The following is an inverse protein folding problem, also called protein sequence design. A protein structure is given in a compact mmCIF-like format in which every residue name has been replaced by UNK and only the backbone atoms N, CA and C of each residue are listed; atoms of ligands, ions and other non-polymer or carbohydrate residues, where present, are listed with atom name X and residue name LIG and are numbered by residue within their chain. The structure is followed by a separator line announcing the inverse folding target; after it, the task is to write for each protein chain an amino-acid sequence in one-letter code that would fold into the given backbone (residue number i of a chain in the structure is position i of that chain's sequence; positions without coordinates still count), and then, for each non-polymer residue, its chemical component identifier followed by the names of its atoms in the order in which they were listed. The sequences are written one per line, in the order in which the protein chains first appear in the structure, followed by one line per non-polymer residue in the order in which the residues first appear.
data_IF_649254934358
#
_entry.id   IF_649254934358
#
_cell.length_a   1.000
_cell.length_b   1.000
_cell.length_c   1.000
_cell.angle_alpha   90.00
_cell.angle_beta   90.00
_cell.angle_gamma   90.00
#
_symmetry.space_group_name_H-M   'P 1'
#
loop_
_entity.id
_entity.type
_entity.pdbx_description
1 polymer ?
#
# COMPACT_ATOMS: atom_id res chain seq x y z
N UNK A 1 2.50 0.78 13.32
CA UNK A 1 2.37 -0.03 12.21
C UNK A 1 2.56 -1.30 12.87
N UNK A 2 3.02 -2.00 14.29
CA UNK A 2 2.59 -3.36 14.41
C UNK A 2 1.11 -3.54 14.69
N UNK A 3 0.69 -2.53 15.22
CA UNK A 3 -1.43 -2.81 14.87
C UNK A 3 -2.01 -3.58 13.46
N UNK A 4 -0.76 -3.04 12.38
CA UNK A 4 -1.69 -3.43 10.94
C UNK A 4 -1.40 -4.53 10.71
N UNK A 5 -0.07 -4.88 11.60
CA UNK A 5 0.26 -6.35 11.07
C UNK A 5 -1.12 -7.51 11.49
N UNK A 6 -1.22 -7.10 12.77
CA UNK A 6 -2.08 -8.03 14.18
C UNK A 6 -3.36 -7.57 13.13
N UNK A 7 -4.02 -6.65 12.62
CA UNK A 7 -5.21 -7.24 11.92
C UNK A 7 -5.46 -7.60 10.78
N UNK A 8 -4.46 -8.26 9.85
CA UNK A 8 -4.52 -8.78 8.68
C UNK A 8 -4.71 -10.45 8.61
N UNK A 9 -5.81 -10.52 8.64
CA UNK A 9 -5.86 -12.40 8.96
C UNK A 9 -5.35 -13.20 7.61
N UNK A 10 -4.59 -12.24 6.62
CA UNK A 10 -3.76 -12.92 5.60
C UNK A 10 -2.75 -11.99 4.97
N UNK A 11 -1.19 -11.90 4.97
CA UNK A 11 -0.67 -11.08 4.66
C UNK A 11 -0.49 -11.05 2.73
N UNK A 12 -0.98 -9.65 2.92
CA UNK A 12 -1.52 -9.57 0.83
C UNK A 12 -0.18 -9.58 0.14
N UNK A 13 -0.10 -9.33 -1.03
CA UNK A 13 0.49 -9.20 -2.37
C UNK A 13 1.21 -7.98 -2.11
N UNK A 14 2.28 -7.76 -1.48
CA UNK A 14 2.99 -6.55 -1.87
C UNK A 14 3.56 -6.22 -3.31
N UNK A 15 3.24 -4.84 -4.09
CA UNK A 15 3.77 -4.46 -5.51
C UNK A 15 4.51 -3.24 -5.24
N UNK A 16 5.90 -2.57 -5.46
CA UNK A 16 6.02 -1.79 -5.25
C UNK A 16 7.06 -1.68 -7.07
N UNK A 17 7.56 -0.03 -7.00
CA UNK A 17 8.63 0.17 -7.72
C UNK A 17 9.99 -0.77 -7.27
N UNK A 18 11.55 -0.62 -8.22
CA UNK A 18 12.18 -1.05 -7.94
C UNK A 18 13.01 -1.12 -6.88
N UNK A 19 12.90 0.27 -5.32
CA UNK A 19 13.36 0.70 -4.39
C UNK A 19 14.02 -0.41 -3.46
N UNK A 20 15.04 -0.58 -3.44
CA UNK A 20 15.97 -1.72 -2.84
C UNK A 20 15.67 -1.94 -0.93
N UNK A 21 14.90 -0.79 -0.46
CA UNK A 21 14.49 -0.44 1.09
C UNK A 21 13.39 -1.02 1.37
N UNK A 22 12.58 -1.31 -0.15
CA UNK A 22 11.39 -2.01 0.24
C UNK A 22 11.20 -3.52 0.73
N UNK A 23 12.22 -4.05 0.08
CA UNK A 23 12.64 -5.44 0.82
C UNK A 23 13.01 -5.15 1.41
N UNK A 24 14.36 -4.67 1.98
CA UNK A 24 14.85 -4.72 3.32
C UNK A 24 13.52 -4.74 4.65
N UNK A 25 12.86 -3.63 4.30
CA UNK A 25 11.56 -3.08 4.98
C UNK A 25 11.06 -3.96 5.41
N UNK A 26 10.53 -4.78 4.55
CA UNK A 26 9.44 -6.15 4.18
C UNK A 26 9.95 -6.88 4.73
N UNK A 27 11.18 -7.74 4.71
CA UNK A 27 11.93 -8.66 5.31
C UNK A 27 11.96 -8.20 7.22
N UNK A 28 12.48 -6.55 7.67
CA UNK A 28 12.38 -6.80 8.75
C UNK A 28 10.54 -6.46 9.15
N UNK A 29 9.82 -6.42 8.75
CA UNK A 29 8.29 -6.67 9.31
C UNK A 29 7.78 -8.12 9.23
N UNK A 30 8.08 -8.69 8.23
CA UNK A 30 7.88 -10.18 7.98
C UNK A 30 9.07 -11.29 8.50
N UNK A 31 9.39 -11.47 8.95
CA UNK A 31 10.55 -12.24 9.44
C UNK A 31 10.11 -13.38 10.76
N UNK A 32 10.50 -13.91 11.09
CA UNK A 32 10.49 -15.28 11.63
C UNK A 32 11.97 -15.38 12.39
N UNK A 33 12.49 -15.24 13.63
CA UNK A 33 13.30 -15.39 14.23
C UNK A 33 14.12 -16.88 14.20
N UNK A 34 14.92 -17.25 13.50
CA UNK A 34 15.38 -18.84 13.68
C UNK A 34 16.94 -18.79 14.36
N UNK A 35 16.72 -19.33 15.98
CA UNK A 35 18.20 -19.39 16.60
C UNK A 35 18.55 -21.00 15.86
N UNK A 36 20.24 -20.61 16.06
CA UNK A 36 21.17 -21.38 14.94
C UNK A 36 21.06 -22.46 15.96
N UNK A 37 20.97 -23.89 15.50
CA UNK A 37 21.49 -24.87 16.64
C UNK A 37 23.19 -24.67 16.91
N UNK A 38 23.16 -24.88 18.55
CA UNK A 38 24.43 -24.93 18.97
C UNK A 38 25.59 -25.90 18.26
N UNK A 39 26.57 -25.37 18.02
CA UNK A 39 27.22 -26.54 17.68
C UNK A 39 28.23 -27.23 17.55
N UNK A 40 27.70 -27.24 19.79
CA UNK A 40 28.71 -28.53 20.28
C UNK A 40 30.29 -27.91 20.74
N UNK A 41 30.88 -27.19 20.11
CA UNK A 41 31.88 -26.49 20.04
C UNK A 41 32.62 -25.47 20.83
N UNK A 42 33.40 -25.01 21.47
CA UNK A 42 33.65 -23.96 22.05
C UNK A 42 33.90 -23.22 21.28
N UNK A 43 33.08 -21.55 21.47
CA UNK A 43 33.06 -20.78 20.85
C UNK A 43 31.88 -19.66 20.70
N UNK A 44 31.75 -18.41 20.57
CA UNK A 44 30.70 -17.75 20.92
C UNK A 44 29.35 -18.05 19.61
N UNK A 45 28.01 -17.95 20.71
CA UNK A 45 26.99 -18.54 19.80
C UNK A 45 26.67 -17.98 18.67
N UNK A 46 25.98 -18.45 17.47
CA UNK A 46 26.01 -17.74 15.98
C UNK A 46 24.44 -16.78 16.35
N UNK A 47 24.69 -15.43 15.96
CA UNK A 47 23.40 -14.95 16.20
C UNK A 47 22.52 -15.23 15.17
N UNK A 48 20.91 -15.14 15.91
CA UNK A 48 19.78 -15.37 15.30
C UNK A 48 19.32 -14.88 13.79
N UNK A 49 19.28 -15.55 13.13
CA UNK A 49 18.92 -15.77 11.70
C UNK A 49 17.37 -14.83 11.38
N UNK A 50 17.23 -13.92 10.64
CA UNK A 50 15.85 -13.37 10.39
C UNK A 50 15.71 -13.60 8.56
N UNK A 51 14.72 -14.87 8.71
CA UNK A 51 14.40 -15.61 7.68
C UNK A 51 12.61 -15.00 7.47
N UNK A 52 12.73 -14.45 6.21
CA UNK A 52 11.47 -14.21 6.10
C UNK A 52 10.90 -15.28 6.02
N UNK A 53 9.01 -15.07 6.48
CA UNK A 53 8.19 -15.41 6.29
C UNK A 53 7.42 -16.22 5.10
N UNK A 54 7.35 -17.20 5.33
CA UNK A 54 6.87 -17.54 4.18
C UNK A 54 5.21 -17.97 3.37
N UNK A 55 4.69 -17.01 3.55
CA UNK A 55 3.73 -16.38 3.47
C UNK A 55 4.01 -14.81 3.17
N UNK A 56 4.80 -14.25 2.86
CA UNK A 56 5.15 -13.24 2.03
C UNK A 56 5.51 -13.04 0.67
N UNK A 57 4.41 -12.59 0.15
CA UNK A 57 4.29 -12.09 -1.34
C UNK A 57 4.79 -10.85 -1.73
N UNK A 58 5.83 -10.76 -2.26
CA UNK A 58 6.57 -9.21 -2.92
C UNK A 58 6.90 -9.26 -4.01
N UNK A 59 6.71 -8.75 -5.26
CA UNK A 59 6.91 -8.30 -6.30
C UNK A 59 7.11 -6.51 -6.69
N UNK A 60 8.18 -6.92 -7.98
CA UNK A 60 8.67 -5.53 -8.32
C UNK A 60 7.96 -5.17 -9.91
N UNK A 61 8.08 -3.80 -9.99
CA UNK A 61 7.72 -3.47 -11.35
C UNK A 61 9.20 -2.44 -11.67
N UNK A 62 9.95 -2.92 -12.79
CA UNK A 62 10.81 -2.27 -13.87
C UNK A 62 10.25 -1.48 -14.61
N UNK A 63 10.67 0.03 -14.90
CA UNK A 63 9.96 0.86 -16.12
C UNK A 63 10.88 1.13 -16.89
N UNK A 64 11.56 0.71 -18.02
CA UNK A 64 12.22 1.23 -19.17
C UNK A 64 11.75 2.46 -19.84
N UNK A 65 12.60 3.48 -19.27
CA UNK A 65 11.76 4.92 -19.95
C UNK A 65 12.93 5.42 -21.08
N UNK A 66 12.34 5.65 -22.07
CA UNK A 66 13.12 6.30 -23.31
C UNK A 66 12.49 7.74 -23.42
N UNK A 67 13.11 8.88 -23.33
CA UNK A 67 12.84 10.17 -24.06
C UNK A 67 11.55 10.57 -22.99
N UNK A 68 11.53 10.05 -21.64
CA UNK A 68 10.30 10.65 -20.67
C UNK A 68 9.25 9.56 -20.97
N UNK A 69 8.84 8.64 -21.90
CA UNK A 69 7.81 7.80 -21.75
C UNK A 69 8.56 6.10 -21.82
N UNK A 70 7.39 5.80 -20.93
CA UNK A 70 7.85 4.12 -20.67
C UNK A 70 7.67 3.16 -21.63
N UNK A 71 8.96 2.68 -21.87
CA UNK A 71 9.23 1.81 -23.43
C UNK A 71 9.00 0.35 -23.05
N UNK A 72 9.27 0.12 -22.08
CA UNK A 72 9.12 -1.56 -21.44
C UNK A 72 8.93 -1.80 -19.81
N UNK A 73 8.13 -2.55 -19.65
CA UNK A 73 7.63 -2.78 -18.54
C UNK A 73 8.12 -4.19 -18.03
N UNK A 74 9.07 -4.34 -16.85
CA UNK A 74 9.56 -5.46 -16.76
C UNK A 74 8.69 -6.06 -15.12
N UNK A 75 8.84 -7.29 -14.85
CA UNK A 75 7.97 -7.61 -13.38
C UNK A 75 8.89 -9.25 -12.86
N UNK A 76 9.67 -8.45 -11.50
CA UNK A 76 10.22 -9.37 -11.53
C UNK A 76 9.66 -9.92 -9.56
N UNK A 77 9.51 -11.47 -9.66
CA UNK A 77 9.32 -11.64 -8.38
C UNK A 77 10.54 -11.71 -7.27
N UNK A 78 10.40 -10.87 -6.14
CA UNK A 78 11.28 -10.98 -4.55
C UNK A 78 11.17 -11.76 -3.87
N UNK A 79 9.76 -11.67 -2.90
CA UNK A 79 9.52 -12.66 -2.10
C UNK A 79 8.42 -13.66 -2.56
N UNK A 80 8.57 -14.42 -2.17
CA UNK A 80 6.83 -15.29 -2.28
C UNK A 80 7.41 -16.75 -3.67
N UNK A 81 6.26 -17.67 -4.26
CA UNK A 81 6.18 -18.88 -4.86
C UNK A 81 5.83 -17.97 -6.23
N UNK A 82 6.29 -18.15 -7.19
CA UNK A 82 4.90 -17.68 -8.63
C UNK A 82 4.26 -18.40 -8.96
N UNK A 83 3.65 -19.98 -8.43
CA UNK A 83 2.34 -20.66 -8.50
C UNK A 83 1.39 -19.39 -7.87
N UNK A 84 1.89 -18.66 -6.42
CA UNK A 84 0.94 -17.77 -5.52
C UNK A 84 1.05 -16.80 -5.90
N UNK A 85 1.83 -16.00 -6.48
CA UNK A 85 1.62 -14.65 -6.72
C UNK A 85 0.91 -14.78 -8.31
N UNK A 86 0.53 -15.83 -9.07
CA UNK A 86 0.20 -15.64 -10.27
C UNK A 86 -1.27 -16.01 -9.62
N UNK A 87 -1.46 -17.18 -8.37
CA UNK A 87 -3.26 -16.80 -7.96
C UNK A 87 -3.97 -15.97 -7.14
N UNK A 88 -2.76 -15.15 -6.84
CA UNK A 88 -3.59 -13.90 -6.12
C UNK A 88 -3.45 -12.73 -7.08
N UNK A 89 -2.53 -12.66 -8.51
CA UNK A 89 -3.04 -11.98 -9.27
C UNK A 89 -4.27 -12.06 -9.90
N UNK A 90 -4.41 -13.10 -10.25
CA UNK A 90 -5.89 -13.75 -10.88
C UNK A 90 -7.30 -13.22 -9.78
N UNK A 91 -7.01 -13.00 -9.24
CA UNK A 91 -7.83 -12.38 -7.69
C UNK A 91 -7.92 -11.28 -7.97
N UNK A 92 -7.14 -10.31 -8.06
CA UNK A 92 -7.12 -9.12 -8.08
C UNK A 92 -7.55 -8.52 -9.57
N UNK A 93 -8.18 -6.93 -9.21
CA UNK A 93 -9.00 -6.78 -10.65
C UNK A 93 -8.38 -6.22 -11.98
N UNK A 94 -6.78 -5.75 -11.55
CA UNK A 94 -5.71 -5.71 -12.76
C UNK A 94 -5.08 -7.16 -13.65
N UNK A 95 -5.41 -8.32 -13.16
CA UNK A 95 -4.78 -9.73 -13.22
C UNK A 95 -3.44 -9.38 -13.76
N UNK A 96 -2.71 -8.29 -13.37
CA UNK A 96 -1.14 -7.82 -13.22
C UNK A 96 -0.47 -7.14 -12.64
N UNK A 97 0.76 -7.36 -12.20
CA UNK A 97 1.75 -6.87 -11.18
C UNK A 97 2.00 -5.48 -12.07
N UNK A 98 1.28 -4.57 -11.65
CA UNK A 98 1.31 -3.41 -11.69
C UNK A 98 1.46 -2.30 -10.32
N UNK A 99 2.01 -0.75 -10.70
CA UNK A 99 1.89 0.01 -9.43
C UNK A 99 0.66 1.28 -10.00
N UNK A 100 -0.27 0.81 -10.99
CA UNK A 100 -1.02 2.49 -11.28
C UNK A 100 -1.71 2.60 -10.27
N UNK A 101 -2.46 1.93 -9.44
CA UNK A 101 -3.20 2.01 -8.31
C UNK A 101 -3.13 2.75 -7.41
N UNK A 102 -1.16 2.90 -7.40
CA UNK A 102 -1.01 3.73 -5.85
C UNK A 102 -0.30 5.16 -6.83
N UNK A 103 -0.36 4.58 -8.10
CA UNK A 103 0.50 6.43 -8.78
C UNK A 103 -0.74 6.84 -8.75
N UNK A 104 -2.06 6.16 -8.74
CA UNK A 104 -3.44 7.30 -9.33
C UNK A 104 -3.41 8.16 -7.50
N UNK A 105 -3.15 7.28 -6.98
CA UNK A 105 -3.53 7.82 -5.30
C UNK A 105 -2.46 8.56 -5.32
N UNK A 106 -0.92 8.71 -5.36
CA UNK A 106 -0.43 9.94 -5.69
C UNK A 106 -0.65 11.01 -5.63
N UNK A 107 -0.87 10.71 -7.35
CA UNK A 107 -1.47 12.15 -8.33
C UNK A 107 -2.56 12.86 -7.52
N UNK A 108 -3.53 11.93 -7.06
CA UNK A 108 -4.71 12.70 -6.32
C UNK A 108 -3.91 13.63 -4.94
N UNK A 109 -3.18 12.77 -4.03
CA UNK A 109 -2.43 13.23 -3.23
C UNK A 109 -1.79 14.41 -3.08
N UNK A 110 -0.81 14.78 -4.60
CA UNK A 110 -0.20 16.07 -4.93
C UNK A 110 -0.96 17.17 -5.47
N UNK A 111 -2.49 16.73 -5.84
CA UNK A 111 -3.51 17.44 -6.35
C UNK A 111 -4.45 18.33 -5.28
N UNK A 112 -4.13 17.22 -3.96
CA UNK A 112 -4.74 17.97 -2.97
C UNK A 112 -3.98 18.85 -2.10
N UNK A 113 -2.45 18.42 -1.87
CA UNK A 113 -1.63 19.25 -0.98
C UNK A 113 -0.61 19.29 -1.58
N UNK A 114 -0.24 20.35 -1.87
CA UNK A 114 0.66 21.75 -2.15
C UNK A 114 2.13 21.02 -1.96
N UNK A 115 1.82 20.88 -0.55
CA UNK A 115 2.95 20.11 0.27
C UNK A 115 3.32 18.54 -0.24
N UNK A 116 2.76 17.90 -1.21
CA UNK A 116 2.99 16.48 -1.37
C UNK A 116 3.60 16.68 -2.98
N UNK A 117 3.42 17.88 -3.77
CA UNK A 117 3.82 18.44 -5.01
C UNK A 117 5.33 17.97 -5.57
N UNK A 118 5.79 17.68 -6.24
CA UNK A 118 7.39 17.32 -6.57
C UNK A 118 7.80 18.83 -6.69
N UNK A 119 9.07 19.26 -6.57
CA UNK A 119 9.46 20.66 -6.68
C UNK A 119 8.55 21.76 -6.57
N UNK A 120 7.95 21.27 -4.99
CA UNK A 120 7.31 22.83 -4.79
C UNK A 120 8.04 23.43 -3.93
N UNK A 121 7.83 24.88 -3.71
CA UNK A 121 8.22 26.09 -2.41
C UNK A 121 6.99 26.02 -1.27
N UNK A 122 6.22 25.05 -1.70
CA UNK A 122 5.49 24.77 -0.14
C UNK A 122 5.81 23.68 0.45
N UNK A 123 6.91 24.00 1.14
CA UNK A 123 7.41 23.12 2.50
C UNK A 123 6.47 22.99 3.59
N UNK A 124 6.77 21.72 4.30
CA UNK A 124 6.08 21.48 5.70
C UNK A 124 6.80 21.77 6.83
N UNK A 125 6.38 22.75 7.71
CA UNK A 125 7.12 23.11 8.66
C UNK A 125 7.40 22.55 9.87
N UNK A 126 6.25 21.58 9.89
CA UNK A 126 5.78 20.46 11.30
C UNK A 126 5.36 19.32 10.40
N UNK A 127 6.10 17.96 10.48
CA UNK A 127 5.31 16.93 10.52
C UNK A 127 4.11 16.53 11.08
N UNK A 128 3.23 17.13 12.01
CA UNK A 128 2.84 16.77 12.77
C UNK A 128 1.13 17.03 12.26
N UNK A 129 1.64 18.38 12.11
CA UNK A 129 0.38 19.56 11.11
C UNK A 129 0.13 18.76 9.45
N UNK A 130 1.41 18.24 9.07
CA UNK A 130 1.25 17.54 7.77
C UNK A 130 0.42 16.19 7.87
N UNK A 131 0.84 15.66 8.69
CA UNK A 131 -0.21 14.44 8.88
C UNK A 131 -1.32 14.37 8.77
N UNK A 132 -1.80 15.36 10.21
CA UNK A 132 -2.88 15.62 10.55
C UNK A 132 -3.74 16.35 9.43
N UNK A 133 -3.16 17.26 8.20
CA UNK A 133 -4.23 17.47 7.47
C UNK A 133 -4.30 16.64 6.30
N UNK A 134 -3.11 15.73 5.90
CA UNK A 134 -3.15 14.46 4.92
C UNK A 134 -4.18 13.75 5.23
N UNK A 135 -4.61 13.07 6.76
CA UNK A 135 -5.29 12.07 7.21
C UNK A 135 -6.59 13.03 6.83
N UNK A 136 -7.17 14.22 6.61
CA UNK A 136 -8.65 14.93 6.52
C UNK A 136 -8.31 14.14 5.10
N UNK A 137 -7.19 14.87 3.89
CA UNK A 137 -7.43 14.21 2.61
C UNK A 137 -7.72 12.88 2.39
N UNK A 138 -7.29 12.16 3.41
CA UNK A 138 -7.37 10.40 3.08
C UNK A 138 -8.93 10.34 3.51
N UNK A 139 -9.39 11.01 4.57
CA UNK A 139 -10.89 10.76 4.99
C UNK A 139 -11.75 11.01 3.71
N UNK A 140 -12.02 12.27 3.12
CA UNK A 140 -12.36 12.75 2.57
C UNK A 140 -12.30 12.10 1.10
N UNK A 141 -11.25 11.54 0.68
CA UNK A 141 -11.08 10.05 -0.37
C UNK A 141 -12.32 9.12 -0.07
N UNK A 142 -11.99 8.54 0.91
CA UNK A 142 -12.57 7.25 1.65
C UNK A 142 -13.96 7.60 2.23
N UNK A 143 -13.99 8.35 2.15
CA UNK A 143 -15.57 8.57 2.61
C UNK A 143 -16.58 9.60 2.34
N UNK A 144 -16.46 10.85 2.01
CA UNK A 144 -16.94 12.20 1.22
C UNK A 144 -16.94 11.74 -0.23
N UNK A 145 -16.12 11.82 -1.07
CA UNK A 145 -15.73 12.04 -2.53
C UNK A 145 -16.21 10.52 -3.42
N UNK A 146 -17.22 10.66 -3.94
CA UNK A 146 -18.04 9.54 -4.92
C UNK A 146 -16.90 9.10 -5.81
N UNK A 147 -16.67 7.68 -6.09
CA UNK A 147 -15.13 7.52 -7.33
C UNK A 147 -16.19 7.14 -8.73
N UNK A 148 -15.76 7.55 -9.90
CA UNK A 148 -16.57 7.40 -10.91
C UNK A 148 -16.82 5.82 -11.23
N UNK A 149 -16.17 5.24 -11.45
CA UNK A 149 -15.23 3.59 -11.54
C UNK A 149 -16.18 2.57 -10.51
N UNK A 150 -16.45 3.34 -8.86
CA UNK A 150 -17.08 2.66 -8.12
C UNK A 150 -18.61 3.03 -8.46
N UNK A 151 -18.79 3.83 -8.96
CA UNK A 151 -20.38 4.34 -9.27
C UNK A 151 -21.29 4.24 -10.89
N UNK A 152 -20.09 3.86 -11.36
CA UNK A 152 -20.78 2.84 -12.54
C UNK A 152 -21.13 1.37 -12.23
N UNK A 153 -22.50 1.20 -12.38
CA UNK A 153 -23.45 0.28 -12.40
C UNK A 153 -23.14 -0.95 -13.55
N UNK A 154 -23.31 -2.46 -13.62
CA UNK A 154 -23.77 -2.79 -15.21
C UNK A 154 -24.85 -2.52 -15.70
N UNK A 155 -25.94 -1.74 -15.50
CA UNK A 155 -26.61 -0.94 -15.78
C UNK A 155 -26.81 0.46 -16.30
N UNK A 156 -25.57 0.63 -16.38
CA UNK A 156 -24.98 2.02 -16.61
C UNK A 156 -25.89 3.44 -15.97
N UNK A 157 -26.63 3.13 -14.99
CA UNK A 157 -27.14 3.90 -13.65
C UNK A 157 -25.64 4.17 -12.89
N UNK A 158 -25.84 5.45 -12.93
CA UNK A 158 -24.71 6.35 -12.10
C UNK A 158 -25.38 6.01 -10.47
N UNK A 159 -24.73 5.44 -9.56
CA UNK A 159 -24.73 5.48 -8.21
C UNK A 159 -23.76 5.72 -7.15
N UNK A 160 -23.57 6.93 -6.94
CA UNK A 160 -22.53 7.84 -6.34
C UNK A 160 -21.71 6.61 -5.09
N UNK A 161 -20.89 5.79 -5.27
CA UNK A 161 -20.14 5.28 -4.34
C UNK A 161 -18.76 5.28 -4.09
N UNK A 162 -18.93 5.96 -2.46
CA UNK A 162 -16.80 5.82 -2.39
C UNK A 162 -16.37 4.38 -1.81
N UNK A 163 -14.78 4.45 -1.83
CA UNK A 163 -14.19 3.40 -1.32
C UNK A 163 -14.43 2.98 0.11
N UNK A 164 -15.36 3.62 1.05
CA UNK A 164 -15.56 2.79 2.12
C UNK A 164 -16.50 2.27 1.75
N UNK A 165 -17.48 3.16 1.19
CA UNK A 165 -18.80 2.11 0.97
C UNK A 165 -17.98 0.32 -0.24
N UNK A 166 -17.52 1.13 -0.79
CA UNK A 166 -17.26 -0.60 -1.67
C UNK A 166 -16.86 -1.51 -0.42
N UNK A 167 -15.88 -0.68 0.27
CA UNK A 167 -15.16 -1.84 1.49
C UNK A 167 -15.92 -2.29 2.42
N UNK A 168 -17.27 -2.01 2.30
CA UNK A 168 -18.74 -1.94 3.27
C UNK A 168 -18.01 -1.40 4.95
N UNK A 169 -17.20 0.16 4.88
CA UNK A 169 -17.08 0.09 6.53
C UNK A 169 -18.10 1.20 6.43
N UNK A 170 -18.78 1.42 5.37
CA UNK A 170 -20.33 2.68 5.57
C UNK A 170 -21.12 2.39 4.75
N UNK A 171 -22.51 2.38 4.61
CA UNK A 171 -23.41 2.47 3.73
C UNK A 171 -24.21 3.29 3.14
N UNK A 172 -22.95 4.68 3.59
CA UNK A 172 -23.93 6.09 2.51
C UNK A 172 -22.51 6.92 2.60
N UNK A 173 -22.56 8.18 1.95
CA UNK A 173 -21.88 9.39 1.86
C UNK A 173 -21.51 10.07 2.95
N UNK A 174 -20.57 10.39 3.15
CA UNK A 174 -20.14 10.85 4.28
C UNK A 174 -20.68 12.42 3.99
N UNK A 175 -20.84 13.56 5.46
CA UNK A 175 -20.90 14.49 4.94
C UNK A 175 -19.57 15.09 5.86
N UNK A 176 -19.31 16.42 5.25
CA UNK A 176 -18.09 17.16 6.14
C UNK A 176 -18.57 17.22 7.38
N UNK A 177 -19.58 17.53 7.71
CA UNK A 177 -19.98 17.68 9.67
C UNK A 177 -19.76 16.42 9.78
N UNK A 178 -20.16 15.56 9.36
CA UNK A 178 -20.24 13.99 9.92
C UNK A 178 -18.79 13.38 10.14
N UNK A 179 -17.96 13.70 9.27
CA UNK A 179 -16.73 13.82 9.21
C UNK A 179 -15.76 14.57 10.42
N UNK A 180 -15.69 15.36 11.15
CA UNK A 180 -15.50 16.18 11.84
C UNK A 180 -16.01 16.09 13.43
N UNK A 181 -16.95 15.76 13.08
CA UNK A 181 -18.02 15.12 14.57
C UNK A 181 -17.84 13.94 14.79
N UNK A 182 -17.13 13.07 13.86
CA UNK A 182 -17.10 11.84 14.55
C UNK A 182 -15.81 11.77 15.42
N UNK A 183 -16.32 11.03 16.57
CA UNK A 183 -14.86 10.80 17.43
C UNK A 183 -13.65 9.81 17.02
N UNK A 184 -12.50 10.27 16.43
CA UNK A 184 -11.52 9.54 16.82
C UNK A 184 -10.93 8.90 17.93
N UNK A 185 -11.01 7.63 18.28
CA UNK A 185 -10.89 7.09 19.06
C UNK A 185 -8.77 7.22 19.03
N UNK A 186 -8.65 8.20 19.62
CA UNK A 186 -7.10 8.49 20.30
C UNK A 186 -6.60 7.62 20.76
#
# INVERSE_FOLDING_TARGET
MNELILKIDNVPLFVSDELPHYADSLKELFHEIIEPEPTGRPGRPRKPKKVVTDDLDYATVHKTRDKGRVVKVETKIVFGSEERIEKRIKELPSNTINTSYVERSNLNWRLWDAHLTRKSLTFAKSFRWLKAKFSICIAFYNFIRPHESLSRCLNRVFKPKTPAMAAGITNHLWSINELLGHRSIV
#
